data_IF_891249883676
#
_entry.id   IF_891249883676
#
_cell.length_a   1.000
_cell.length_b   1.000
_cell.length_c   1.000
_cell.angle_alpha   90.00
_cell.angle_beta   90.00
_cell.angle_gamma   90.00
#
_symmetry.space_group_name_H-M   'P 1'
#
loop_
_entity.id
_entity.type
_entity.pdbx_description
1 polymer ?
#
# COMPACT_ATOMS: atom_id res chain seq x y z
N UNK A 1 5.27 24.72 -11.69
CA UNK A 1 5.53 23.47 -10.93
C UNK A 1 6.02 22.66 -12.15
N UNK A 2 7.39 22.50 -11.67
CA UNK A 2 7.72 21.30 -12.86
C UNK A 2 7.05 19.73 -12.55
N UNK A 3 6.92 18.67 -13.09
CA UNK A 3 6.58 17.44 -13.58
C UNK A 3 7.15 16.75 -12.19
N UNK A 4 8.22 16.98 -12.27
CA UNK A 4 9.57 16.14 -11.24
C UNK A 4 9.01 16.45 -9.73
N UNK A 5 8.77 18.04 -9.72
CA UNK A 5 8.46 18.96 -8.40
C UNK A 5 7.17 18.69 -8.00
N UNK A 6 6.47 18.42 -8.73
CA UNK A 6 5.02 17.43 -8.51
C UNK A 6 4.83 16.34 -8.26
N UNK A 7 5.80 15.48 -8.31
CA UNK A 7 5.73 13.80 -8.10
C UNK A 7 6.33 13.73 -6.80
N UNK A 8 7.58 14.92 -6.96
CA UNK A 8 8.04 14.75 -5.46
C UNK A 8 7.77 15.21 -4.69
N UNK A 9 6.54 16.34 -4.22
CA UNK A 9 5.44 16.43 -3.54
C UNK A 9 4.54 15.92 -3.76
N UNK A 10 3.94 15.21 -4.15
CA UNK A 10 2.92 14.21 -3.62
C UNK A 10 3.88 12.82 -3.01
N UNK A 11 4.77 12.46 -3.65
CA UNK A 11 5.83 11.69 -2.30
C UNK A 11 5.71 12.24 -0.75
N UNK A 12 6.41 13.21 -0.71
CA UNK A 12 6.33 13.51 0.60
C UNK A 12 4.65 13.81 1.38
N UNK A 13 3.55 14.06 0.69
CA UNK A 13 2.54 14.03 1.44
C UNK A 13 2.03 12.53 1.32
N UNK A 14 2.20 11.76 0.45
CA UNK A 14 1.93 10.06 1.43
C UNK A 14 3.03 9.42 1.65
N UNK A 15 4.45 10.17 2.36
CA UNK A 15 5.41 9.52 3.63
C UNK A 15 5.06 10.44 4.63
N UNK A 16 4.54 11.57 4.84
CA UNK A 16 3.59 12.12 5.82
C UNK A 16 2.51 11.84 6.20
N UNK A 17 1.24 11.56 5.19
CA UNK A 17 -0.18 11.88 5.67
C UNK A 17 -0.12 10.21 6.16
N UNK A 18 0.36 9.09 5.51
CA UNK A 18 -0.18 7.49 5.81
C UNK A 18 0.06 7.59 6.80
N UNK A 19 1.05 7.89 7.31
CA UNK A 19 1.14 7.36 9.12
C UNK A 19 0.03 8.39 10.15
N UNK A 20 -0.44 9.63 9.38
CA UNK A 20 -1.34 10.32 10.32
C UNK A 20 -3.26 9.85 9.74
N UNK A 21 -3.21 9.16 8.86
CA UNK A 21 -4.37 8.78 8.36
C UNK A 21 -5.20 7.27 9.27
N UNK A 22 -3.35 6.54 9.22
CA UNK A 22 -3.78 5.25 10.22
C UNK A 22 -3.75 5.35 11.27
N UNK A 23 -2.98 6.28 11.94
CA UNK A 23 -3.51 6.65 13.27
C UNK A 23 -5.29 6.64 13.97
N UNK A 24 -5.82 7.33 12.63
CA UNK A 24 -7.15 7.62 12.90
C UNK A 24 -8.22 6.14 12.92
N UNK A 25 -7.25 5.37 12.18
CA UNK A 25 -8.29 3.74 12.39
C UNK A 25 -8.78 3.15 13.61
N UNK A 26 -9.56 3.03 13.78
CA UNK A 26 -9.92 2.33 15.52
C UNK A 26 -9.77 1.15 14.93
N UNK A 27 -8.63 0.27 15.79
CA UNK A 27 -9.31 -1.62 15.47
C UNK A 27 -9.63 -1.91 16.97
N UNK A 28 -9.77 -3.21 16.56
CA UNK A 28 -10.50 -4.14 17.96
C UNK A 28 -9.41 -4.19 18.68
N UNK A 29 -9.75 -4.82 19.90
CA UNK A 29 -9.20 -4.91 21.06
C UNK A 29 -8.44 -6.52 20.64
N UNK A 30 -6.89 -6.38 20.15
CA UNK A 30 -6.31 -7.57 20.04
C UNK A 30 -6.32 -7.55 18.83
N UNK A 31 -6.13 -7.06 17.67
CA UNK A 31 -6.39 -6.91 16.26
C UNK A 31 -4.66 -6.72 15.76
N UNK A 32 -4.53 -7.17 14.94
CA UNK A 32 -2.59 -7.50 14.96
C UNK A 32 -2.69 -6.64 13.17
N UNK A 33 -1.67 -6.13 12.87
CA UNK A 33 -1.69 -5.59 11.48
C UNK A 33 -0.79 -6.60 10.91
N UNK A 34 -0.98 -7.03 9.59
CA UNK A 34 -0.05 -7.94 9.17
C UNK A 34 0.30 -7.01 7.52
N UNK A 35 -0.22 -6.14 7.55
CA UNK A 35 -0.06 -5.71 5.76
C UNK A 35 -0.60 -4.04 6.19
N UNK A 36 -0.41 -3.37 5.20
CA UNK A 36 -0.79 -2.18 4.52
C UNK A 36 -0.80 -1.78 3.20
N UNK A 37 -2.43 -2.06 2.80
CA UNK A 37 -1.98 -1.53 1.58
C UNK A 37 -2.11 -0.42 0.90
N UNK A 38 -1.50 -0.15 -0.10
CA UNK A 38 -1.38 1.40 -0.48
C UNK A 38 -2.14 1.24 -1.74
N UNK A 39 -3.97 1.20 -2.11
CA UNK A 39 -4.65 0.96 -2.75
C UNK A 39 -4.94 2.00 -3.76
N UNK A 40 -5.15 2.24 -5.46
CA UNK A 40 -5.39 2.93 -5.98
C UNK A 40 -5.75 2.54 -7.52
N UNK A 41 -6.61 3.34 -8.19
CA UNK A 41 -6.94 3.37 -9.54
C UNK A 41 -5.70 3.96 -10.63
N UNK A 42 -5.79 3.34 -11.76
CA UNK A 42 -5.11 3.55 -12.94
C UNK A 42 -4.79 5.10 -12.94
N UNK A 43 -5.98 5.83 -12.56
CA UNK A 43 -5.76 7.14 -12.64
C UNK A 43 -5.61 8.15 -11.47
N UNK A 44 -4.39 6.77 -10.87
CA UNK A 44 -3.78 7.91 -9.65
C UNK A 44 -2.64 8.02 -9.33
N UNK A 45 -1.76 9.08 -9.67
CA UNK A 45 -0.24 8.78 -9.84
C UNK A 45 0.08 8.45 -8.64
N UNK A 46 -0.12 8.78 -7.43
CA UNK A 46 0.18 8.00 -5.78
C UNK A 46 -0.89 7.36 -5.32
N UNK A 47 -0.97 6.47 -4.59
CA UNK A 47 -2.10 5.24 -3.88
C UNK A 47 -2.37 6.41 -2.98
N UNK A 48 -3.83 6.40 -2.94
CA UNK A 48 -4.45 7.28 -1.66
C UNK A 48 -4.99 6.76 -0.39
N UNK A 49 -5.66 5.31 -1.15
CA UNK A 49 -6.47 4.65 -0.07
C UNK A 49 -5.72 3.43 0.60
N UNK A 50 -5.93 3.51 1.86
CA UNK A 50 -5.43 2.73 2.96
C UNK A 50 -5.51 1.63 3.21
N UNK A 51 -5.50 0.48 2.96
CA UNK A 51 -6.09 -0.75 3.56
C UNK A 51 -5.26 -1.70 4.59
N UNK A 52 -6.05 -2.10 5.39
CA UNK A 52 -5.28 -3.08 6.32
C UNK A 52 -5.44 -4.21 6.20
N UNK A 53 -4.30 -5.03 6.59
CA UNK A 53 -4.01 -6.56 6.17
C UNK A 53 -4.60 -6.81 7.98
N UNK A 54 -5.78 -7.66 8.44
CA UNK A 54 -6.27 -8.22 9.78
C UNK A 54 -5.29 -9.95 10.08
N UNK A 55 -4.78 -9.92 10.89
CA UNK A 55 -3.62 -11.24 10.89
C UNK A 55 -5.05 -12.24 11.12
N UNK A 56 -6.47 -12.04 11.82
CA UNK A 56 -7.37 -12.93 12.17
C UNK A 56 -8.32 -13.41 10.86
N UNK A 57 -8.11 -12.37 9.76
CA UNK A 57 -9.10 -12.33 8.83
C UNK A 57 -7.79 -13.12 7.74
N UNK A 58 -6.60 -13.13 7.40
CA UNK A 58 -5.39 -13.42 6.60
C UNK A 58 -6.02 -14.85 7.00
N UNK A 59 -5.50 -15.28 8.56
CA UNK A 59 -5.72 -16.46 9.17
C UNK A 59 -6.47 -17.65 8.76
N UNK A 60 -8.10 -16.81 8.69
CA UNK A 60 -9.28 -17.47 8.07
C UNK A 60 -9.35 -17.53 6.67
N UNK A 61 -8.71 -16.85 5.72
CA UNK A 61 -8.70 -17.02 4.25
C UNK A 61 -7.70 -18.11 4.50
N UNK A 62 -6.13 -18.55 5.01
CA UNK A 62 -5.80 -19.63 4.67
C UNK A 62 -6.55 -20.66 5.18
N UNK A 63 -7.55 -20.82 6.44
CA UNK A 63 -7.90 -22.02 6.46
C UNK A 63 -8.45 -22.68 5.71
N UNK A 64 -9.39 -21.21 4.82
CA UNK A 64 -10.55 -21.65 3.76
C UNK A 64 -10.42 -21.86 2.78
N UNK A 65 -9.12 -21.07 2.02
CA UNK A 65 -8.57 -21.61 0.82
C UNK A 65 -7.04 -22.63 0.51
N UNK A 66 -6.41 -22.33 1.66
CA UNK A 66 -4.81 -23.11 1.76
C UNK A 66 -3.92 -21.92 1.77
N UNK A 67 -2.73 -22.48 2.31
CA UNK A 67 -1.88 -21.25 2.19
C UNK A 67 -0.92 -21.48 0.88
N UNK A 68 -1.28 -22.51 -0.12
CA UNK A 68 -0.81 -22.00 -1.72
C UNK A 68 -1.46 -21.16 -2.36
N UNK A 69 -2.61 -20.66 -1.72
CA UNK A 69 -3.47 -19.88 -3.03
C UNK A 69 -2.85 -18.24 -2.34
N UNK A 70 -2.20 -17.76 -2.80
CA UNK A 70 -1.37 -16.55 -2.38
C UNK A 70 -2.28 -15.45 -2.91
N UNK A 71 -2.78 -15.26 -4.28
CA UNK A 71 -3.60 -14.62 -4.62
C UNK A 71 -4.58 -14.03 -3.35
N UNK A 72 -5.50 -15.18 -3.13
CA UNK A 72 -6.18 -14.91 -1.93
C UNK A 72 -6.17 -14.04 -0.91
N UNK A 73 -4.58 -14.56 -0.40
CA UNK A 73 -3.91 -14.40 1.08
C UNK A 73 -3.59 -12.46 0.97
N UNK A 74 -3.40 -12.09 -0.41
CA UNK A 74 -2.82 -10.70 -0.40
C UNK A 74 -3.77 -9.68 -0.89
N UNK A 75 -5.10 -10.18 -1.59
CA UNK A 75 -6.30 -9.51 -1.95
C UNK A 75 -6.91 -9.07 -1.15
N UNK A 76 -6.36 -7.68 -0.71
CA UNK A 76 -7.29 -6.52 0.17
C UNK A 76 -8.41 -6.25 -0.25
N UNK A 77 -9.23 -7.13 -1.19
CA UNK A 77 -10.39 -7.03 -1.54
C UNK A 77 -11.26 -7.95 -0.24
N UNK A 78 -10.73 -8.59 0.11
CA UNK A 78 -11.18 -9.77 0.89
C UNK A 78 -11.12 -8.95 2.80
N UNK A 79 -10.07 -8.04 2.97
CA UNK A 79 -10.42 -7.35 3.77
C UNK A 79 -11.62 -6.29 4.70
N UNK A 80 -12.07 -6.15 5.54
CA UNK A 80 -13.25 -5.35 6.21
C UNK A 80 -12.75 -3.97 5.51
N UNK A 81 -13.81 -3.24 4.96
CA UNK A 81 -14.33 -2.36 4.41
C UNK A 81 -14.05 -0.90 5.99
N UNK A 82 -14.43 -1.52 6.99
CA UNK A 82 -14.19 -0.54 8.20
C UNK A 82 -12.55 -0.22 9.20
N UNK A 83 -11.83 -1.34 8.04
CA UNK A 83 -10.28 -1.11 8.43
C UNK A 83 -9.40 -0.61 7.28
N UNK A 84 -10.72 0.33 6.28
CA UNK A 84 -10.00 1.43 5.05
C UNK A 84 -9.82 2.81 5.47
N UNK A 85 -8.84 3.47 4.95
CA UNK A 85 -9.25 4.88 5.54
C UNK A 85 -8.43 5.79 4.09
N UNK A 86 -8.04 7.29 4.18
CA UNK A 86 -7.84 7.26 2.98
C UNK A 86 -6.82 8.55 3.43
N UNK A 87 -5.86 9.41 2.66
CA UNK A 87 -5.06 10.18 2.70
C UNK A 87 -6.21 11.75 2.78
N UNK A 88 -6.34 12.39 4.16
CA UNK A 88 -7.91 13.22 3.88
C UNK A 88 -6.41 14.57 4.31
N UNK A 89 -6.91 14.98 3.12
CA UNK A 89 -5.95 16.39 2.83
C UNK A 89 -6.10 17.41 1.86
N UNK A 90 -6.34 18.65 1.19
CA UNK A 90 -7.20 19.36 0.50
C UNK A 90 -6.11 19.46 -0.57
N UNK A 91 -4.99 19.45 -0.45
CA UNK A 91 -4.05 19.80 -1.21
C UNK A 91 -3.61 18.27 -2.10
N UNK A 92 -3.52 17.32 -1.39
CA UNK A 92 -3.54 15.66 -1.69
C UNK A 92 -4.19 15.53 -3.39
N UNK A 93 -5.32 15.64 -3.01
CA UNK A 93 -6.06 15.60 -4.42
C UNK A 93 -6.13 16.34 -5.25
N UNK A 94 -6.02 17.62 -5.59
CA UNK A 94 -5.39 18.80 -6.09
C UNK A 94 -4.38 18.99 -6.97
N UNK A 95 -3.13 17.82 -6.33
CA UNK A 95 -2.08 17.65 -6.95
C UNK A 95 -2.06 16.37 -7.73
N UNK A 96 -3.30 15.46 -7.37
CA UNK A 96 -3.03 14.33 -8.22
C UNK A 96 -3.78 14.92 -9.33
N UNK A 97 -5.05 15.63 -9.21
CA UNK A 97 -5.69 16.19 -10.54
C UNK A 97 -4.74 17.00 -11.07
N UNK A 98 -3.86 17.35 -10.92
CA UNK A 98 -2.94 18.89 -11.51
C UNK A 98 -1.85 17.59 -12.42
N UNK A 99 -1.19 16.49 -11.84
CA UNK A 99 -0.44 15.87 -12.59
C UNK A 99 -0.95 15.34 -13.49
N UNK A 100 -2.09 14.64 -13.21
CA UNK A 100 -3.04 14.08 -14.75
C UNK A 100 -3.28 14.74 -15.85
N UNK A 101 -3.63 16.57 -15.49
CA UNK A 101 -3.98 17.34 -16.25
C UNK A 101 -2.35 17.81 -17.20
N UNK A 102 -1.35 17.98 -16.46
CA UNK A 102 -0.37 17.90 -16.88
C UNK A 102 0.34 17.26 -18.09
N UNK A 103 0.33 15.66 -18.18
CA UNK A 103 0.70 15.19 -18.67
C UNK A 103 0.07 14.86 -19.55
N UNK A 104 -1.32 15.43 -19.88
CA UNK A 104 -2.48 14.75 -20.94
C UNK A 104 -1.91 13.37 -22.05
N UNK A 105 -1.57 13.75 -23.02
CA UNK A 105 -1.53 12.36 -24.03
C UNK A 105 -0.41 11.71 -23.41
N UNK A 106 0.37 11.93 -22.58
CA UNK A 106 1.95 11.48 -22.69
C UNK A 106 1.85 10.54 -21.52
N UNK A 107 0.66 9.33 -21.20
CA UNK A 107 0.27 8.67 -20.44
C UNK A 107 0.99 7.48 -20.10
N UNK A 108 1.08 7.06 -21.40
CA UNK A 108 2.51 6.01 -21.01
C UNK A 108 3.64 6.21 -20.18
N UNK A 109 4.35 7.39 -20.32
CA UNK A 109 5.57 8.12 -19.53
C UNK A 109 4.94 7.90 -18.22
N UNK A 110 3.78 8.31 -18.18
CA UNK A 110 3.57 9.07 -16.74
C UNK A 110 3.15 7.63 -15.75
N UNK A 111 2.58 6.55 -16.60
CA UNK A 111 2.68 5.48 -16.18
C UNK A 111 3.52 4.85 -15.51
N UNK A 112 4.41 4.99 -16.10
CA UNK A 112 6.09 3.89 -15.49
C UNK A 112 6.60 4.89 -14.39
N UNK A 113 6.61 6.19 -14.26
CA UNK A 113 6.93 7.29 -13.26
C UNK A 113 6.03 7.18 -12.00
N UNK A 114 4.62 7.32 -12.17
CA UNK A 114 3.74 6.62 -11.03
C UNK A 114 4.14 5.38 -10.49
N UNK A 115 4.36 4.19 -11.28
CA UNK A 115 4.40 3.10 -10.67
C UNK A 115 5.80 2.60 -9.87
N UNK A 116 6.82 3.36 -10.26
CA UNK A 116 8.15 3.47 -9.61
C UNK A 116 7.64 4.29 -8.30
N UNK A 117 7.31 5.51 -8.59
CA UNK A 117 6.83 6.05 -7.39
C UNK A 117 5.98 5.95 -6.32
N UNK A 118 4.94 4.87 -6.74
CA UNK A 118 4.41 4.19 -5.91
C UNK A 118 5.02 3.33 -5.10
N UNK A 119 6.11 2.35 -5.70
CA UNK A 119 6.84 1.91 -5.25
C UNK A 119 8.16 1.85 -4.29
N UNK A 120 8.67 3.00 -4.88
CA UNK A 120 9.47 3.88 -3.74
C UNK A 120 9.17 4.51 -2.61
N UNK A 121 7.76 4.54 -2.34
CA UNK A 121 6.83 4.91 -1.24
C UNK A 121 6.75 3.79 -0.43
N UNK A 122 5.93 2.58 -1.08
CA UNK A 122 6.00 1.64 0.12
C UNK A 122 7.23 1.30 0.11
N UNK A 123 8.45 1.37 -0.29
CA UNK A 123 9.56 0.95 0.20
C UNK A 123 10.19 1.94 1.72
N UNK A 124 9.83 3.27 1.55
CA UNK A 124 10.54 4.16 2.67
C UNK A 124 9.44 4.29 3.33
N UNK A 125 8.11 3.67 3.60
CA UNK A 125 7.06 3.52 4.55
C UNK A 125 7.67 2.24 5.04
N UNK A 126 7.91 1.35 4.55
CA UNK A 126 8.44 -0.10 5.58
C UNK A 126 9.02 0.35 6.32
N UNK A 127 10.29 1.22 6.16
CA UNK A 127 11.24 1.78 7.04
C UNK A 127 10.79 2.57 8.42
N UNK A 128 9.48 3.17 8.61
CA UNK A 128 8.82 3.69 9.43
C UNK A 128 8.78 2.67 10.56
N UNK A 129 8.44 2.99 11.96
CA UNK A 129 8.17 2.41 13.08
C UNK A 129 7.19 2.11 13.45
N UNK A 130 6.33 1.33 12.58
CA UNK A 130 4.71 1.32 12.90
C UNK A 130 4.10 0.72 14.04
N UNK A 131 5.32 -0.12 14.66
CA UNK A 131 5.10 -0.06 16.27
C UNK A 131 4.45 0.79 17.05
N UNK A 132 5.06 1.99 16.86
CA UNK A 132 4.58 3.00 17.82
C UNK A 132 3.03 3.55 17.83
N UNK A 133 2.47 2.88 16.82
CA UNK A 133 0.66 3.12 16.42
C UNK A 133 0.10 2.78 16.41
N UNK A 134 0.32 1.19 15.71
CA UNK A 134 -0.38 -0.08 15.66
C UNK A 134 0.59 -1.33 16.05
N UNK A 135 -0.59 -2.36 16.73
CA UNK A 135 -0.10 -3.78 17.04
C UNK A 135 -0.06 -4.32 15.95
N UNK A 136 1.79 -5.14 14.79
CA UNK A 136 2.02 -5.08 13.56
C UNK A 136 2.60 -6.61 14.07
N UNK A 137 2.05 -7.60 13.42
CA UNK A 137 2.97 -8.93 13.20
C UNK A 137 4.33 -8.86 12.40
N UNK A 138 5.34 -10.25 12.95
CA UNK A 138 6.80 -10.20 12.68
C UNK A 138 6.85 -10.02 10.97
N UNK A 139 5.87 -10.14 10.59
CA UNK A 139 6.11 -10.27 9.10
C UNK A 139 5.21 -8.97 8.40
N UNK A 140 5.20 -8.02 9.03
CA UNK A 140 4.22 -6.87 8.44
C UNK A 140 4.91 -6.06 7.79
N UNK A 141 4.32 -5.91 6.58
CA UNK A 141 4.67 -4.87 5.36
C UNK A 141 3.67 -4.08 4.60
N UNK A 142 4.61 -3.08 4.21
CA UNK A 142 3.61 -1.91 3.13
C UNK A 142 3.52 -2.35 2.00
N UNK A 143 2.70 -2.16 1.17
CA UNK A 143 3.17 -2.78 -0.39
C UNK A 143 1.94 -1.80 -1.56
N UNK A 144 2.08 -1.80 -2.68
CA UNK A 144 1.42 -1.08 -3.53
C UNK A 144 0.60 -1.80 -4.14
N UNK A 145 -0.70 -1.93 -3.88
CA UNK A 145 -1.60 -2.51 -4.71
C UNK A 145 -2.86 -1.72 -5.89
N UNK A 146 -2.64 -2.36 -7.32
CA UNK A 146 -3.40 -1.85 -7.77
C UNK A 146 -4.25 -2.28 -8.41
N UNK A 147 -5.48 -2.49 -8.39
CA UNK A 147 -6.46 -3.13 -9.03
C UNK A 147 -6.17 -4.77 -8.93
N UNK A 148 -5.91 -5.31 -8.28
CA UNK A 148 -6.05 -7.28 -7.91
C UNK A 148 -4.14 -7.10 -8.06
N UNK A 149 -3.19 -6.73 -7.15
CA UNK A 149 -1.95 -7.43 -6.83
C UNK A 149 -1.50 -9.03 -7.40
N UNK A 150 -0.89 -8.81 -8.30
CA UNK A 150 -0.03 -9.50 -9.07
C UNK A 150 1.37 -10.50 -7.90
N UNK A 151 1.09 -11.32 -6.99
CA UNK A 151 2.11 -11.92 -6.62
C UNK A 151 2.86 -12.78 -7.50
N UNK A 152 2.42 -13.61 -7.89
CA UNK A 152 3.34 -14.67 -8.89
C UNK A 152 4.19 -14.04 -9.60
N UNK A 153 4.00 -12.83 -10.30
CA UNK A 153 4.65 -12.07 -11.27
C UNK A 153 5.45 -11.28 -10.71
N UNK A 154 5.53 -10.67 -8.78
CA UNK A 154 6.84 -10.00 -8.46
C UNK A 154 6.08 -8.75 -8.07
N UNK A 155 4.98 -8.12 -7.86
CA UNK A 155 4.16 -6.86 -7.97
C UNK A 155 4.52 -6.40 -5.94
N UNK A 156 4.67 -7.16 -5.16
CA UNK A 156 4.73 -7.81 -4.31
C UNK A 156 6.02 -7.42 -3.61
N UNK A 157 6.96 -8.28 -4.24
CA UNK A 157 8.30 -8.38 -4.10
C UNK A 157 8.93 -6.69 -4.39
N UNK A 158 8.60 -6.27 -5.69
CA UNK A 158 8.76 -4.76 -6.06
C UNK A 158 8.51 -3.40 -4.55
N UNK A 159 7.92 -3.71 -4.21
CA UNK A 159 6.83 -2.68 -2.95
C UNK A 159 7.95 -3.22 -1.45
N UNK A 160 8.12 -4.45 -1.57
CA UNK A 160 9.08 -4.43 0.01
C UNK A 160 10.48 -4.57 -0.01
N UNK A 161 10.75 -4.13 1.05
CA UNK A 161 12.81 -4.40 1.03
C UNK A 161 13.00 -6.03 1.26
N UNK A 162 14.02 -6.07 0.85
CA UNK A 162 14.16 -6.98 0.69
C UNK A 162 14.49 -8.27 1.82
N UNK A 163 14.99 -7.34 3.42
CA UNK A 163 14.91 -7.97 4.93
C UNK A 163 13.35 -8.68 5.12
N UNK A 164 12.58 -7.70 4.66
CA UNK A 164 10.82 -7.91 5.22
C UNK A 164 10.50 -9.43 3.96
N UNK A 165 10.87 -9.39 2.81
CA UNK A 165 10.51 -10.27 1.50
C UNK A 165 11.38 -11.34 2.25
N UNK A 166 12.04 -11.74 3.08
CA UNK A 166 13.11 -12.90 3.23
C UNK A 166 11.43 -13.62 4.59
N UNK A 167 11.51 -12.63 5.41
CA UNK A 167 10.32 -13.07 6.44
C UNK A 167 8.93 -14.12 5.92
N UNK A 168 8.49 -13.26 4.94
CA UNK A 168 7.22 -13.67 3.89
C UNK A 168 7.31 -14.70 3.61
N UNK A 169 9.00 -15.07 2.91
CA UNK A 169 9.26 -16.46 2.44
C UNK A 169 9.30 -17.63 3.31
N UNK A 170 10.18 -17.13 4.18
CA UNK A 170 10.04 -18.35 5.05
C UNK A 170 8.67 -18.53 5.76
N UNK A 171 7.57 -17.57 5.88
CA UNK A 171 6.22 -18.32 6.19
C UNK A 171 5.64 -19.36 5.17
N UNK A 172 6.08 -19.16 4.05
CA UNK A 172 5.57 -19.62 2.85
C UNK A 172 4.34 -18.64 2.67
N UNK A 173 4.41 -17.21 2.80
CA UNK A 173 3.21 -16.41 2.19
C UNK A 173 3.09 -15.58 0.68
N UNK A 174 4.40 -16.00 -0.14
CA UNK A 174 4.65 -15.69 -1.49
C UNK A 174 5.91 -17.04 -2.09
#
# INVERSE_FOLDING_TARGET
MDKKSLMNDLKQIVLKEVPNAVKKVKLDKGDKICYISLIGTDYEPVLGLIQFGIESYRNEIIKSVGIDDKWSIWNTGEMPVEYQTVIDGDNFAEKQEQLVKDFGDDWENLWDECQRLRFEVAQQLNSYNWSEILTITEDFVVFSDWESIDVANGDLESSIPKEKLEIIKAKNLI
#
